data_IF_080405978094
#
_entry.id   IF_080405978094
#
_cell.length_a   1.000
_cell.length_b   1.000
_cell.length_c   1.000
_cell.angle_alpha   90.00
_cell.angle_beta   90.00
_cell.angle_gamma   90.00
#
_symmetry.space_group_name_H-M   'P 1'
#
loop_
_entity.id
_entity.type
_entity.pdbx_description
1 polymer ?
#
# COMPACT_ATOMS: atom_id res chain seq x y z
N UNK A 1 -12.13 -9.79 7.34
CA UNK A 1 -13.14 -8.93 7.39
C UNK A 1 -14.26 -9.23 8.06
N UNK A 2 -14.50 -10.74 8.06
CA UNK A 2 -16.00 -10.89 9.68
C UNK A 2 -15.57 -10.15 10.72
N UNK A 3 -14.00 -9.93 11.29
CA UNK A 3 -14.22 -9.32 12.84
C UNK A 3 -13.67 -7.98 13.08
N UNK A 4 -14.17 -7.36 11.73
CA UNK A 4 -13.47 -6.34 11.25
C UNK A 4 -11.87 -5.73 11.01
N UNK A 5 -10.76 -6.61 11.33
CA UNK A 5 -9.78 -6.58 10.97
C UNK A 5 -9.46 -6.26 9.40
N UNK A 6 -8.78 -5.18 9.01
CA UNK A 6 -7.87 -5.35 7.90
C UNK A 6 -6.67 -5.45 7.91
N UNK A 7 -5.71 -5.44 7.00
CA UNK A 7 -4.42 -5.88 6.35
C UNK A 7 -4.09 -4.96 5.40
N UNK A 8 -2.81 -4.35 5.76
CA UNK A 8 -2.38 -3.62 4.55
C UNK A 8 -0.93 -3.77 4.24
N UNK A 9 -0.60 -4.12 3.16
CA UNK A 9 0.75 -4.30 3.07
C UNK A 9 1.12 -3.21 2.08
N UNK A 10 2.26 -2.83 2.13
CA UNK A 10 3.17 -1.61 1.77
C UNK A 10 4.49 -1.96 1.46
N UNK A 11 4.77 -1.92 -0.06
CA UNK A 11 6.18 -2.27 -0.12
C UNK A 11 6.54 -1.71 -1.67
N UNK A 12 7.65 -1.32 -2.22
CA UNK A 12 8.49 -1.04 -3.22
C UNK A 12 8.60 -1.86 -4.31
N UNK A 13 9.23 -2.98 -3.72
CA UNK A 13 8.95 -3.88 -4.70
C UNK A 13 7.62 -5.32 -4.62
N UNK A 14 6.98 -5.07 -5.64
CA UNK A 14 5.90 -6.24 -5.78
C UNK A 14 6.14 -7.40 -5.47
N UNK A 15 7.24 -8.24 -5.88
CA UNK A 15 7.68 -9.72 -5.35
C UNK A 15 7.72 -9.63 -4.09
N UNK A 16 8.05 -8.70 -3.46
CA UNK A 16 7.96 -9.17 -1.83
C UNK A 16 6.65 -9.47 -0.92
N UNK A 17 5.79 -9.78 -1.83
CA UNK A 17 4.43 -9.94 -1.18
C UNK A 17 4.27 -11.52 -1.83
N UNK A 18 3.93 -12.59 -1.40
CA UNK A 18 4.02 -13.75 -1.75
C UNK A 18 2.66 -13.27 -2.76
N UNK A 19 2.66 -14.71 -3.61
CA UNK A 19 1.44 -14.81 -4.88
C UNK A 19 -0.02 -14.95 -4.04
N UNK A 20 -0.32 -15.85 -3.69
CA UNK A 20 -1.41 -16.64 -2.45
C UNK A 20 -1.77 -15.10 -1.25
N UNK A 21 -0.71 -14.55 -0.92
CA UNK A 21 -1.25 -13.10 0.06
C UNK A 21 -1.75 -11.92 -0.94
N UNK A 22 -1.09 -11.80 -2.02
CA UNK A 22 -1.60 -10.82 -3.59
C UNK A 22 -2.95 -11.34 -3.83
N UNK A 23 -3.18 -12.26 -4.48
CA UNK A 23 -4.32 -12.87 -4.58
C UNK A 23 -5.75 -12.92 -3.54
N UNK A 24 -5.64 -12.38 -2.12
CA UNK A 24 -6.38 -12.20 -1.41
C UNK A 24 -6.80 -10.89 -1.28
N UNK A 25 -5.88 -9.78 -1.52
CA UNK A 25 -6.03 -8.48 -1.90
C UNK A 25 -6.67 -7.85 -2.58
N UNK A 26 -7.55 -7.12 -1.94
CA UNK A 26 -8.90 -6.73 -3.11
C UNK A 26 -8.78 -5.66 -3.27
N UNK A 27 -8.02 -4.63 -2.32
CA UNK A 27 -8.26 -3.09 -2.51
C UNK A 27 -6.27 -3.21 -3.23
N UNK A 28 -6.43 -1.97 -3.76
CA UNK A 28 -4.94 -1.75 -4.69
C UNK A 28 -4.50 -0.07 -5.03
N UNK A 29 -3.77 -0.04 -4.19
CA UNK A 29 -3.28 1.32 -4.57
C UNK A 29 -1.53 1.18 -5.39
N UNK A 30 -1.66 1.44 -6.72
CA UNK A 30 0.17 1.28 -7.35
C UNK A 30 0.70 2.82 -7.53
N UNK A 31 1.33 2.70 -6.69
CA UNK A 31 2.70 4.06 -7.38
C UNK A 31 3.61 4.16 -8.64
N UNK A 32 4.33 4.89 -9.03
CA UNK A 32 4.77 4.91 -9.98
C UNK A 32 5.91 3.35 -9.87
N UNK A 33 6.06 2.53 -10.97
CA UNK A 33 7.24 1.62 -11.25
C UNK A 33 7.94 1.78 -12.17
N UNK A 34 9.76 1.74 -11.99
CA UNK A 34 10.48 2.30 -12.78
C UNK A 34 11.03 0.92 -13.80
N UNK A 35 10.95 1.14 -14.57
CA UNK A 35 11.37 -0.16 -15.04
C UNK A 35 12.83 0.35 -15.99
N UNK A 36 13.48 -0.59 -15.82
CA UNK A 36 15.24 -0.35 -16.31
C UNK A 36 15.68 -0.79 -16.53
N UNK A 37 15.18 -2.86 -15.73
CA UNK A 37 15.92 -4.55 -16.75
C UNK A 37 14.38 -4.52 -17.28
N UNK A 38 14.61 -5.82 -17.63
CA UNK A 38 13.98 -6.81 -18.25
C UNK A 38 13.07 -7.61 -17.20
N UNK A 39 13.31 -7.84 -15.88
CA UNK A 39 12.78 -7.80 -14.66
C UNK A 39 11.74 -6.76 -14.28
N UNK A 40 12.12 -5.62 -14.32
CA UNK A 40 11.00 -4.56 -14.11
C UNK A 40 9.73 -4.48 -14.85
N UNK A 41 10.71 -4.61 -16.11
CA UNK A 41 9.20 -4.85 -17.36
C UNK A 41 7.76 -6.04 -16.85
N UNK A 42 8.51 -6.84 -16.28
CA UNK A 42 7.49 -7.95 -16.12
C UNK A 42 7.14 -7.96 -14.92
N UNK A 43 7.78 -7.21 -14.25
CA UNK A 43 6.70 -6.96 -12.49
C UNK A 43 5.67 -5.92 -12.95
N UNK A 44 6.19 -4.79 -13.68
CA UNK A 44 5.33 -3.94 -14.40
C UNK A 44 3.86 -4.36 -15.12
N UNK A 45 4.18 -5.54 -16.28
CA UNK A 45 3.04 -6.08 -16.72
C UNK A 45 2.55 -6.70 -15.70
N UNK A 46 3.08 -7.48 -14.63
CA UNK A 46 2.18 -8.28 -14.03
C UNK A 46 1.47 -7.33 -12.78
N UNK A 47 1.89 -6.36 -12.35
CA UNK A 47 1.38 -5.41 -11.84
C UNK A 47 -0.11 -5.01 -12.55
N UNK A 48 0.17 -4.21 -13.79
CA UNK A 48 -0.61 -4.07 -14.48
C UNK A 48 -2.00 -5.15 -14.82
N UNK A 49 -1.19 -6.01 -15.36
CA UNK A 49 -2.64 -7.61 -15.27
C UNK A 49 -3.64 -8.07 -14.07
N UNK A 50 -2.94 -7.53 -12.66
CA UNK A 50 -3.72 -7.57 -11.31
C UNK A 50 -5.16 -6.88 -11.44
N UNK A 51 -4.87 -5.73 -12.07
CA UNK A 51 -5.93 -4.52 -11.95
C UNK A 51 -7.56 -4.93 -13.02
N UNK A 52 -8.52 -4.26 -12.55
CA UNK A 52 -9.67 -4.97 -13.03
C UNK A 52 -9.76 -4.31 -14.34
N UNK A 53 -9.77 -4.29 -15.59
CA UNK A 53 -9.59 -3.88 -17.26
C UNK A 53 -10.64 -2.11 -17.15
N UNK A 54 -10.16 -1.48 -17.39
CA UNK A 54 -10.47 0.20 -17.60
C UNK A 54 -10.16 0.82 -19.25
N UNK A 55 -11.21 0.31 -20.03
CA UNK A 55 -10.94 0.35 -21.39
C UNK A 55 -10.76 2.04 -21.82
N UNK A 56 -10.79 3.16 -21.22
CA UNK A 56 -10.46 4.14 -21.66
C UNK A 56 -8.66 4.54 -20.93
N UNK A 57 -7.79 3.56 -20.10
CA UNK A 57 -6.93 3.89 -19.61
C UNK A 57 -5.93 2.47 -19.94
N UNK A 58 -4.83 2.68 -20.84
CA UNK A 58 -3.70 1.67 -20.70
C UNK A 58 -2.79 1.65 -19.64
N UNK A 59 -3.20 0.40 -19.06
CA UNK A 59 -2.63 0.69 -17.22
C UNK A 59 -1.39 0.07 -17.06
N UNK A 60 -0.29 -0.59 -18.12
CA UNK A 60 0.95 -0.81 -18.17
C UNK A 60 1.69 0.25 -18.75
N UNK A 61 1.24 1.16 -19.48
CA UNK A 61 2.01 2.53 -19.74
C UNK A 61 1.86 3.42 -18.63
N UNK A 62 0.61 3.56 -18.45
CA UNK A 62 -0.15 4.55 -16.93
C UNK A 62 1.06 4.17 -15.91
N UNK A 63 1.41 3.01 -15.11
CA UNK A 63 2.21 3.09 -14.29
C UNK A 63 3.44 3.31 -14.31
N UNK A 64 3.96 3.67 -15.58
CA UNK A 64 5.53 4.06 -15.94
C UNK A 64 5.57 5.64 -15.83
N UNK A 65 4.38 6.08 -16.20
CA UNK A 65 4.44 7.20 -16.62
C UNK A 65 3.68 8.04 -14.96
N UNK A 66 3.14 7.73 -14.64
CA UNK A 66 2.86 7.77 -12.52
C UNK A 66 4.24 8.78 -12.04
N UNK A 67 3.14 10.72 -11.81
CA UNK A 67 4.43 10.91 -11.47
C UNK A 67 4.37 11.10 -9.45
N UNK A 68 4.92 11.53 -8.93
CA UNK A 68 4.86 12.23 -7.86
C UNK A 68 3.44 12.44 -6.81
N UNK A 69 2.41 11.61 -6.21
CA UNK A 69 1.60 12.36 -5.72
C UNK A 69 0.62 11.57 -6.54
N UNK A 70 0.78 10.95 -7.39
CA UNK A 70 -0.14 10.35 -8.56
C UNK A 70 -0.34 8.56 -8.28
N UNK A 71 -1.23 7.69 -8.51
CA UNK A 71 -1.26 6.43 -8.47
C UNK A 71 -2.28 5.75 -9.19
N UNK A 72 -1.95 4.49 -9.47
CA UNK A 72 -3.42 3.72 -9.43
C UNK A 72 -4.31 3.53 -8.65
N UNK A 73 -5.32 3.51 -8.04
CA UNK A 73 -6.29 2.87 -7.71
C UNK A 73 -7.52 2.11 -7.65
N UNK A 74 -7.78 0.75 -7.21
CA UNK A 74 -8.90 0.20 -7.66
C UNK A 74 -9.42 -0.51 -6.44
N UNK A 75 -10.63 -0.46 -6.04
CA UNK A 75 -11.16 -0.23 -4.25
C UNK A 75 -11.96 -1.38 -4.68
N UNK A 76 -12.34 -1.77 -3.85
CA UNK A 76 -13.42 -2.92 -3.80
C UNK A 76 -14.90 -1.68 -4.14
N UNK A 77 -16.29 -2.42 -4.58
CA UNK A 77 -17.46 -1.97 -4.50
C UNK A 77 -18.11 -2.15 -3.43
N UNK A 78 -19.48 -1.81 -3.37
CA UNK A 78 -20.26 -2.40 -2.19
C UNK A 78 -21.09 -3.84 -2.13
N UNK A 79 -20.52 -4.72 -3.31
CA UNK A 79 -20.55 -5.98 -3.15
C UNK A 79 -19.27 -6.85 -2.78
N UNK A 80 -17.68 -5.98 -2.82
CA UNK A 80 -16.95 -6.75 -2.28
C UNK A 80 -15.85 -7.00 -3.77
N UNK A 81 -16.74 -6.63 -4.73
CA UNK A 81 -15.72 -6.77 -6.18
C UNK A 81 -14.95 -5.83 -6.69
N UNK A 82 -13.15 -5.60 -7.03
CA UNK A 82 -12.89 -4.82 -7.31
C UNK A 82 -13.20 -3.80 -8.82
N UNK A 83 -13.25 -2.39 -7.99
CA UNK A 83 -13.40 -1.49 -8.82
C UNK A 83 -12.62 -1.18 -10.39
N UNK A 84 -13.01 -0.71 -11.47
CA UNK A 84 -12.20 -0.22 -12.73
C UNK A 84 -11.39 0.53 -11.81
N UNK A 85 -10.41 0.26 -12.77
CA UNK A 85 -8.64 0.84 -12.15
C UNK A 85 -9.11 2.55 -12.73
N UNK A 86 -8.44 3.09 -11.75
CA UNK A 86 -8.54 5.28 -12.10
C UNK A 86 -6.86 5.49 -12.01
N UNK A 87 -6.88 6.24 -12.24
CA UNK A 87 -5.51 7.33 -11.89
C UNK A 87 -6.23 8.10 -11.05
N UNK A 88 -5.70 8.37 -10.19
CA UNK A 88 -5.87 9.46 -9.32
C UNK A 88 -4.83 10.17 -8.64
N UNK A 89 -5.07 11.30 -8.05
CA UNK A 89 -3.85 12.19 -6.82
C UNK A 89 -4.42 11.93 -5.60
N UNK A 90 -3.29 11.40 -5.25
CA UNK A 90 -3.48 11.15 -3.55
C UNK A 90 -2.86 12.36 -2.91
N UNK A 91 -4.10 12.73 -1.98
CA UNK A 91 -4.24 13.23 -1.12
C UNK A 91 -2.26 13.50 -0.17
N UNK A 92 -1.82 14.65 0.08
CA UNK A 92 -0.51 14.49 0.83
C UNK A 92 -1.23 14.64 2.13
N UNK A 93 -0.39 13.58 3.33
CA UNK A 93 -0.39 13.98 4.75
C UNK A 93 -0.81 15.47 5.29
N UNK A 94 -1.93 15.93 5.50
CA UNK A 94 -1.84 16.78 6.65
C UNK A 94 -1.07 16.91 7.90
N UNK A 95 0.03 15.66 8.30
CA UNK A 95 0.65 15.38 9.33
C UNK A 95 2.45 16.16 9.31
N UNK A 96 2.99 15.66 9.95
CA UNK A 96 4.12 15.46 9.77
C UNK A 96 5.32 14.70 8.92
N UNK A 97 5.50 14.94 8.00
CA UNK A 97 6.71 14.41 7.09
C UNK A 97 7.51 13.89 7.88
N UNK A 98 8.10 12.65 7.91
CA UNK A 98 9.48 12.55 8.82
C UNK A 98 9.41 11.85 9.95
N UNK A 99 10.51 11.17 10.47
CA UNK A 99 10.44 10.27 11.72
C UNK A 99 10.44 11.34 13.16
N UNK A 100 9.73 11.25 13.78
CA UNK A 100 9.57 12.42 15.27
C UNK A 100 10.97 12.40 15.91
N UNK A 101 11.40 12.88 16.86
CA UNK A 101 12.87 13.18 17.29
C UNK A 101 12.60 12.19 18.71
N UNK A 102 13.71 11.42 19.17
CA UNK A 102 13.64 10.25 20.32
C UNK A 102 12.32 10.54 21.69
N UNK A 103 12.93 11.84 21.82
CA UNK A 103 12.33 13.35 22.57
C UNK A 103 10.65 13.09 22.89
N UNK A 104 10.31 13.53 21.03
CA UNK A 104 9.09 13.26 21.15
C UNK A 104 8.32 12.06 21.08
N UNK A 105 9.04 10.83 20.81
CA UNK A 105 8.03 9.45 20.96
C UNK A 105 8.48 9.19 21.94
N UNK A 106 9.42 9.92 23.09
CA UNK A 106 8.89 9.56 24.54
C UNK A 106 7.70 9.94 24.89
N UNK A 107 7.84 11.32 25.01
CA UNK A 107 6.28 12.18 25.28
C UNK A 107 5.29 11.49 24.90
N UNK A 108 4.88 11.19 23.20
CA UNK A 108 3.81 10.54 23.21
C UNK A 108 3.24 9.61 23.82
N UNK A 109 4.25 8.15 23.65
CA UNK A 109 4.05 7.17 24.49
C UNK A 109 4.05 7.45 25.79
N UNK A 110 4.37 8.43 26.56
CA UNK A 110 3.86 8.88 28.16
C UNK A 110 2.38 9.07 28.22
N UNK A 111 2.34 9.87 27.30
CA UNK A 111 0.57 10.50 26.85
C UNK A 111 -0.37 9.69 26.62
N UNK A 112 0.13 8.18 26.17
CA UNK A 112 -1.39 7.23 25.59
C UNK A 112 -1.63 7.16 26.93
N UNK A 113 -3.30 6.80 26.57
CA UNK A 113 -3.58 6.12 28.00
C UNK A 113 -3.82 4.54 27.97
N UNK A 114 -3.20 3.59 27.48
CA UNK A 114 -2.65 2.89 27.84
C UNK A 114 -1.12 2.47 27.60
N UNK A 115 -0.43 3.79 28.25
CA UNK A 115 1.04 3.72 28.97
C UNK A 115 0.40 2.94 30.36
N UNK A 116 1.83 1.81 30.84
CA UNK A 116 1.71 1.35 31.62
C UNK A 116 1.33 -0.27 31.38
N UNK A 117 0.56 -0.64 30.20
CA UNK A 117 -0.27 -1.78 29.87
C UNK A 117 1.00 -2.38 28.81
N UNK A 118 1.81 -1.93 27.94
CA UNK A 118 2.35 -2.50 26.66
C UNK A 118 3.47 -2.38 26.56
N UNK A 119 4.16 -1.01 27.06
CA UNK A 119 5.81 -0.88 26.73
C UNK A 119 6.70 -2.36 27.06
N UNK A 120 6.11 -3.01 28.03
CA UNK A 120 7.32 -4.04 28.55
C UNK A 120 7.49 -4.88 27.31
N UNK A 121 8.39 -5.05 26.76
CA UNK A 121 9.07 -5.76 25.63
C UNK A 121 8.11 -7.33 26.46
N UNK A 122 7.87 -8.49 25.68
CA UNK A 122 7.84 -9.61 25.81
C UNK A 122 8.72 -9.93 24.89
N UNK A 123 10.13 -10.78 24.86
CA UNK A 123 10.26 -11.69 24.01
C UNK A 123 10.04 -12.78 24.60
N UNK A 124 9.33 -13.49 23.31
CA UNK A 124 8.76 -15.05 23.35
C UNK A 124 9.44 -15.84 22.84
N UNK A 125 10.71 -16.52 23.43
CA UNK A 125 11.17 -17.81 23.20
C UNK A 125 10.56 -18.71 22.62
N UNK A 126 10.69 -18.24 20.96
CA UNK A 126 9.65 -19.77 20.01
C UNK A 126 10.67 -19.81 18.90
#
# INVERSE_FOLDING_TARGET
>A
RSKGVGIYFVTQNPLDIPEKVLGQLGNRVQHALRAFTPSDQKAVRAAAQTFRVNPELNVEEAITQLEVGQALVSFLDGKGSPGVVERAYVLPPRSQIGPITPEQRQGIIRESAVYGSYEKEVDRES
#
